data_IF_296022644776
#
_entry.id   IF_296022644776
#
_cell.length_a   1.000
_cell.length_b   1.000
_cell.length_c   1.000
_cell.angle_alpha   90.00
_cell.angle_beta   90.00
_cell.angle_gamma   90.00
#
_symmetry.space_group_name_H-M   'P 1'
#
loop_
_entity.id
_entity.type
_entity.pdbx_description
1 polymer ?
#
# COMPACT_ATOMS: atom_id res chain seq x y z
N UNK A 1 -17.86 -10.05 5.61
CA UNK A 1 -16.60 -10.06 4.28
C UNK A 1 -15.89 -8.41 4.70
N UNK A 2 -14.59 -8.72 5.29
CA UNK A 2 -13.61 -7.40 5.30
C UNK A 2 -13.09 -7.29 3.82
N UNK A 3 -13.77 -7.01 3.13
CA UNK A 3 -12.60 -7.18 1.94
C UNK A 3 -12.24 -5.28 1.73
N UNK A 4 -11.15 -5.04 2.05
CA UNK A 4 -10.35 -3.68 2.41
C UNK A 4 -10.25 -3.33 0.09
N UNK A 5 -10.70 -2.10 -0.07
CA UNK A 5 -10.26 -2.10 -1.34
C UNK A 5 -8.70 -0.83 -1.36
N UNK A 6 -8.07 -0.80 -0.92
CA UNK A 6 -6.79 -0.36 -0.24
C UNK A 6 -6.41 -0.22 1.11
N UNK A 7 -4.89 -1.01 1.75
CA UNK A 7 -4.22 -0.77 2.43
C UNK A 7 -3.27 -0.03 2.76
N UNK A 8 -2.84 0.72 2.84
CA UNK A 8 -1.69 2.15 3.09
C UNK A 8 -0.78 1.66 4.12
N UNK A 9 0.54 1.39 4.32
CA UNK A 9 1.28 1.74 5.65
C UNK A 9 2.59 2.33 5.31
N UNK A 10 2.32 2.78 6.69
CA UNK A 10 3.91 3.44 6.93
C UNK A 10 4.75 3.37 7.97
N UNK A 11 5.18 2.02 8.29
CA UNK A 11 6.18 1.18 8.95
C UNK A 11 6.51 -0.08 8.44
N UNK A 12 7.68 -0.86 8.47
CA UNK A 12 7.78 -1.74 7.89
C UNK A 12 7.37 -2.96 9.16
N UNK A 13 6.99 -2.25 10.20
CA UNK A 13 6.48 -3.52 11.26
C UNK A 13 4.75 -3.71 11.07
N UNK A 14 4.20 -2.27 10.17
CA UNK A 14 2.69 -2.74 9.91
C UNK A 14 2.33 -3.23 8.81
N UNK A 15 3.28 -4.00 8.13
CA UNK A 15 3.22 -5.47 6.98
C UNK A 15 3.62 -6.43 7.88
N UNK A 16 4.31 -6.71 9.19
CA UNK A 16 4.30 -7.71 9.98
C UNK A 16 3.53 -7.92 10.38
N UNK A 17 2.79 -6.71 11.54
CA UNK A 17 1.72 -6.75 12.02
C UNK A 17 0.12 -7.46 10.83
N UNK A 18 0.68 -7.14 9.78
CA UNK A 18 -0.81 -7.48 9.16
C UNK A 18 -0.55 -9.07 8.77
N UNK A 19 0.53 -10.03 8.98
CA UNK A 19 0.77 -11.57 8.38
C UNK A 19 0.43 -12.03 9.83
N UNK A 20 0.95 -11.60 10.73
CA UNK A 20 0.94 -12.06 12.29
C UNK A 20 -0.43 -11.50 12.67
N UNK A 21 -1.39 -11.06 12.61
CA UNK A 21 -2.79 -11.05 12.97
C UNK A 21 -3.46 -11.21 11.77
N UNK A 22 -3.11 -11.41 10.95
CA UNK A 22 -4.07 -11.99 9.67
C UNK A 22 -3.12 -13.31 9.00
N UNK A 23 -3.22 -14.58 9.63
CA UNK A 23 -1.61 -15.31 9.20
C UNK A 23 -2.39 -15.83 7.58
N UNK A 24 -3.53 -15.67 7.35
CA UNK A 24 -3.64 -15.81 5.59
C UNK A 24 -4.06 -14.92 4.49
N UNK A 25 -3.56 -14.03 5.10
CA UNK A 25 -3.72 -12.78 3.94
C UNK A 25 -3.44 -13.10 2.60
N UNK A 26 -4.68 -12.82 1.66
CA UNK A 26 -4.19 -12.72 0.56
C UNK A 26 -4.92 -11.27 -0.64
N UNK A 27 -3.83 -10.58 -1.17
CA UNK A 27 -3.78 -9.19 -2.23
C UNK A 27 -5.32 -9.68 -2.25
N UNK A 28 -5.22 -10.28 -3.28
CA UNK A 28 -7.15 -10.58 -4.02
C UNK A 28 -7.66 -9.04 -4.57
N UNK A 29 -6.76 -8.52 -4.83
CA UNK A 29 -7.68 -7.18 -5.75
C UNK A 29 -7.09 -5.94 -4.63
N UNK A 30 -6.94 -5.66 -3.34
CA UNK A 30 -7.08 -5.09 -2.63
C UNK A 30 -5.52 -4.05 -2.99
N UNK A 31 -5.82 -3.17 -3.33
CA UNK A 31 -4.68 -1.96 -3.60
C UNK A 31 -3.58 -1.91 -2.67
N UNK A 32 -2.23 -2.05 -2.68
CA UNK A 32 -1.23 -2.00 -1.25
C UNK A 32 -0.39 -0.36 -1.61
N UNK A 33 -0.63 0.14 -0.61
CA UNK A 33 0.32 2.00 -1.05
C UNK A 33 1.00 2.00 0.29
N UNK A 34 2.40 2.17 0.17
CA UNK A 34 3.24 2.14 1.54
C UNK A 34 3.57 3.69 1.11
N UNK A 35 4.20 4.46 2.76
CA UNK A 35 4.98 5.42 2.54
C UNK A 35 6.31 4.58 3.27
N UNK A 36 7.61 5.99 2.35
CA UNK A 36 9.00 5.28 2.97
C UNK A 36 9.73 3.91 2.17
N UNK A 37 10.69 4.32 2.18
CA UNK A 37 11.67 3.36 1.15
C UNK A 37 11.74 1.96 2.07
N UNK A 38 12.32 2.03 3.34
CA UNK A 38 12.36 1.02 4.07
C UNK A 38 11.31 0.15 4.36
N UNK A 39 9.91 0.70 4.15
CA UNK A 39 8.48 0.59 4.19
C UNK A 39 7.95 -0.51 2.86
N UNK A 40 8.53 -0.04 1.46
CA UNK A 40 8.72 -0.54 0.53
C UNK A 40 9.10 -1.72 0.32
N UNK A 41 10.38 -2.18 0.60
CA UNK A 41 11.13 -2.92 0.47
C UNK A 41 10.58 -4.31 1.44
N UNK A 42 9.72 -4.03 2.63
CA UNK A 42 9.59 -5.07 3.68
C UNK A 42 8.33 -5.43 2.81
N UNK A 43 7.56 -4.65 1.86
CA UNK A 43 6.23 -4.91 1.55
C UNK A 43 6.32 -6.06 0.50
N UNK A 44 7.57 -5.52 -0.69
CA UNK A 44 7.93 -6.22 -1.71
C UNK A 44 8.82 -7.87 -1.03
N UNK A 45 9.63 -7.43 -0.01
CA UNK A 45 10.04 -9.29 0.80
C UNK A 45 8.71 -9.92 1.00
N UNK A 46 7.93 -9.14 1.75
CA UNK A 46 6.35 -9.78 2.29
C UNK A 46 5.37 -10.52 0.81
N UNK A 47 6.06 -10.31 -0.54
CA UNK A 47 5.89 -10.76 -1.41
C UNK A 47 3.96 -9.58 -1.89
N UNK A 48 3.89 -8.59 -1.21
CA UNK A 48 3.19 -7.60 -1.99
C UNK A 48 3.48 -6.92 -3.17
N UNK A 49 2.46 -6.53 -3.73
CA UNK A 49 2.31 -6.00 -5.09
C UNK A 49 1.70 -4.68 -4.87
N UNK A 50 2.73 -3.56 -5.27
CA UNK A 50 2.99 -2.13 -4.24
C UNK A 50 1.79 -1.28 -5.99
N UNK A 51 1.05 -0.67 -5.61
CA UNK A 51 0.55 0.13 -6.40
C UNK A 51 0.35 1.75 -6.21
N UNK A 52 1.52 2.02 -5.05
CA UNK A 52 1.71 3.52 -4.41
C UNK A 52 2.95 3.13 -4.11
N UNK A 53 3.52 4.04 -3.83
CA UNK A 53 5.28 3.86 -3.33
C UNK A 53 5.56 5.49 -3.07
N UNK A 54 5.03 5.95 -2.07
CA UNK A 54 5.63 7.23 -1.62
C UNK A 54 6.67 7.37 -0.77
N UNK A 55 7.66 8.47 -0.20
CA UNK A 55 7.84 9.59 -1.14
C UNK A 55 7.98 9.60 -2.51
N UNK A 56 7.66 10.07 -3.45
CA UNK A 56 8.18 10.78 -4.65
C UNK A 56 8.21 12.03 -4.89
N UNK A 57 8.88 12.59 -6.21
CA UNK A 57 8.64 13.59 -6.91
C UNK A 57 7.83 14.05 -6.66
N UNK A 58 6.94 13.89 -7.20
CA UNK A 58 4.88 14.19 -7.64
C UNK A 58 4.29 13.63 -6.52
N UNK A 59 4.89 12.81 -5.63
CA UNK A 59 3.93 12.39 -4.47
C UNK A 59 4.89 12.53 -2.86
N UNK A 60 4.62 13.57 -2.56
CA UNK A 60 5.51 13.89 -1.35
C UNK A 60 5.42 13.58 -0.05
N UNK A 61 3.79 13.08 -0.53
CA UNK A 61 3.12 12.59 1.06
C UNK A 61 1.97 11.31 0.76
N UNK A 62 1.62 11.02 1.36
CA UNK A 62 0.53 9.50 1.27
C UNK A 62 -1.05 10.32 0.34
N UNK A 63 -1.25 11.16 0.82
CA UNK A 63 -2.36 11.95 0.63
C UNK A 63 -2.22 12.39 -0.75
N UNK A 64 -1.00 13.72 -1.08
CA UNK A 64 -0.85 13.46 -2.70
C UNK A 64 -0.74 12.48 -3.37
N UNK A 65 -0.19 11.48 -3.10
CA UNK A 65 0.04 9.82 -3.60
C UNK A 65 -1.69 9.24 -4.08
N UNK A 66 -2.44 9.71 -3.21
CA UNK A 66 -3.83 8.84 -2.91
C UNK A 66 -5.14 9.78 -3.98
N UNK A 67 -4.89 11.27 -4.02
CA UNK A 67 -5.17 12.01 -4.80
C UNK A 67 -4.82 12.03 -6.06
N UNK A 68 -3.78 11.71 -6.48
CA UNK A 68 -3.38 11.00 -7.79
C UNK A 68 -3.56 9.86 -8.35
N UNK A 69 -3.80 8.15 -7.74
CA UNK A 69 -3.96 7.56 -8.26
C UNK A 69 -5.67 7.55 -7.94
N UNK A 70 -6.35 8.12 -7.07
CA UNK A 70 -7.89 8.41 -7.39
C UNK A 70 -8.23 9.06 -8.40
N UNK A 71 -7.57 10.13 -9.00
CA UNK A 71 -7.87 11.06 -10.38
C UNK A 71 -7.28 10.50 -11.71
N UNK A 72 -6.22 9.19 -11.23
CA UNK A 72 -5.99 8.81 -12.94
C UNK A 72 -7.47 7.08 -13.12
N UNK A 73 -7.67 6.78 -12.05
CA UNK A 73 -8.76 5.97 -11.69
C UNK A 73 -10.08 5.96 -12.13
N UNK A 74 -10.48 7.65 -12.30
CA UNK A 74 -11.65 8.20 -12.47
C UNK A 74 -12.16 8.75 -14.17
N UNK A 75 -11.16 7.80 -14.87
CA UNK A 75 -10.76 8.14 -16.58
C UNK A 75 -11.89 7.43 -17.57
N UNK A 76 -12.51 6.89 -16.77
CA UNK A 76 -13.34 6.18 -17.63
C UNK A 76 -15.29 6.26 -17.68
#
# INVERSE_FOLDING_TARGET
KNNYDMICFFTPSSIRSLFENVPGFQQNGTAISVFGSNTSKAAEEAGLELVIKAPQHNMPSMVAALDIYFSESKKD
#
